data_IF_779660069259
#
_entry.id   IF_779660069259
#
_cell.length_a   1.000
_cell.length_b   1.000
_cell.length_c   1.000
_cell.angle_alpha   90.00
_cell.angle_beta   90.00
_cell.angle_gamma   90.00
#
_symmetry.space_group_name_H-M   'P 1'
#
loop_
_entity.id
_entity.type
_entity.pdbx_description
1 polymer ?
#
# COMPACT_ATOMS: atom_id res chain seq x y z
N UNK A 1 4.00 20.05 -2.64
CA UNK A 1 4.07 18.89 -3.51
C UNK A 1 3.22 17.91 -3.56
N UNK A 2 2.13 17.69 -4.57
CA UNK A 2 1.16 16.90 -4.08
C UNK A 2 2.10 15.53 -4.16
N UNK A 3 0.88 14.72 -3.17
CA UNK A 3 1.51 13.18 -2.69
C UNK A 3 1.15 12.20 -3.70
N UNK A 4 1.88 11.46 -4.78
CA UNK A 4 1.76 10.77 -5.86
C UNK A 4 0.44 9.73 -5.33
N UNK A 5 0.57 9.02 -4.22
CA UNK A 5 -1.10 8.41 -4.10
C UNK A 5 -2.18 9.25 -4.07
N UNK A 6 -2.25 10.53 -3.38
CA UNK A 6 -3.14 11.16 -3.70
C UNK A 6 -4.05 11.49 -4.93
N UNK A 7 -2.69 11.91 -6.56
CA UNK A 7 -2.31 11.85 -7.47
C UNK A 7 -3.23 10.68 -8.17
N UNK A 8 -2.99 9.72 -7.79
CA UNK A 8 -3.01 8.07 -8.36
C UNK A 8 -4.85 7.84 -7.83
N UNK A 9 -5.02 7.81 -6.69
CA UNK A 9 -6.48 7.52 -6.15
C UNK A 9 -6.67 8.21 -5.17
N UNK A 10 -7.03 9.56 -5.54
CA UNK A 10 -7.53 10.34 -4.38
C UNK A 10 -9.03 10.52 -3.52
N UNK A 11 -9.56 9.28 -3.92
CA UNK A 11 -10.74 8.51 -2.43
C UNK A 11 -10.45 7.65 -1.86
N UNK A 12 -8.76 6.62 -2.27
CA UNK A 12 -8.71 5.95 -1.59
C UNK A 12 -7.70 6.54 -0.73
N UNK A 13 -6.89 7.53 -1.09
CA UNK A 13 -6.38 8.47 -0.33
C UNK A 13 -6.68 8.99 1.00
N UNK A 14 -7.80 9.33 0.76
CA UNK A 14 -9.28 10.30 1.76
C UNK A 14 -9.57 9.26 2.41
N UNK A 15 -9.47 8.16 2.14
CA UNK A 15 -10.03 7.03 3.46
C UNK A 15 -9.01 6.91 4.28
N UNK A 16 -7.93 6.52 3.49
CA UNK A 16 -6.18 5.78 4.59
C UNK A 16 -6.24 7.40 5.56
N UNK A 17 -6.32 8.37 4.59
CA UNK A 17 -5.86 9.75 5.24
C UNK A 17 -6.76 9.90 6.79
N UNK A 18 -7.83 9.74 6.73
CA UNK A 18 -9.12 9.52 7.25
C UNK A 18 -8.82 8.93 8.63
N UNK A 19 -8.37 7.18 8.15
CA UNK A 19 -7.67 6.19 9.55
C UNK A 19 -6.36 6.51 10.19
N UNK A 20 -5.66 7.63 9.77
CA UNK A 20 -4.41 7.39 9.89
C UNK A 20 -4.47 8.60 11.08
N UNK A 21 -5.41 9.90 10.47
CA UNK A 21 -5.91 10.85 11.95
C UNK A 21 -6.10 10.13 12.93
N UNK A 22 -6.79 9.25 12.69
CA UNK A 22 -7.86 8.74 13.86
C UNK A 22 -6.78 7.68 14.59
N UNK A 23 -5.59 7.03 13.82
CA UNK A 23 -4.61 6.37 14.69
C UNK A 23 -3.51 7.83 15.14
N UNK A 24 -3.12 8.53 15.09
CA UNK A 24 -2.54 9.66 15.14
C UNK A 24 -3.22 10.23 16.45
N UNK A 25 -4.42 10.47 16.43
CA UNK A 25 -5.07 11.22 17.81
C UNK A 25 -5.05 10.52 18.59
N UNK A 26 -5.49 8.95 18.32
CA UNK A 26 -5.75 7.67 19.31
C UNK A 26 -4.23 7.64 20.44
N UNK A 27 -2.95 7.56 20.11
CA UNK A 27 -2.26 7.19 19.91
C UNK A 27 -1.00 8.09 20.19
N UNK A 28 -1.43 9.58 19.94
CA UNK A 28 -0.84 10.77 20.24
C UNK A 28 0.71 10.81 18.99
N UNK A 29 0.67 10.26 17.73
CA UNK A 29 1.79 9.53 17.20
C UNK A 29 1.90 10.76 15.83
N UNK A 30 3.05 10.71 15.32
CA UNK A 30 2.95 11.49 13.72
C UNK A 30 3.66 10.51 12.96
N UNK A 31 3.12 10.71 11.29
CA UNK A 31 4.12 10.26 10.48
C UNK A 31 5.55 10.02 10.52
N UNK A 32 6.03 9.30 9.45
CA UNK A 32 7.36 9.08 9.45
C UNK A 32 7.88 10.24 8.47
N UNK A 33 6.62 11.06 7.66
CA UNK A 33 6.95 12.06 7.17
C UNK A 33 5.65 12.90 6.83
N UNK A 34 5.97 14.33 7.06
CA UNK A 34 4.62 15.18 7.43
C UNK A 34 3.98 15.21 5.67
N UNK A 35 4.07 15.03 4.83
CA UNK A 35 3.62 15.28 3.42
C UNK A 35 3.03 13.74 2.78
N UNK A 36 3.26 12.54 3.71
CA UNK A 36 2.76 11.02 3.70
C UNK A 36 2.14 10.79 4.59
N UNK A 37 0.53 10.12 3.96
CA UNK A 37 -0.18 9.30 4.57
C UNK A 37 0.22 7.90 5.08
N UNK A 38 1.62 7.25 4.62
CA UNK A 38 2.22 6.14 4.79
C UNK A 38 2.57 6.28 6.34
N UNK A 39 2.50 5.04 6.95
CA UNK A 39 2.79 4.81 8.63
C UNK A 39 3.96 4.21 8.70
N UNK A 40 4.56 3.32 7.60
CA UNK A 40 5.15 2.73 7.71
C UNK A 40 6.40 2.67 6.55
N UNK A 41 7.76 2.92 6.49
CA UNK A 41 8.48 2.98 5.29
C UNK A 41 10.00 1.99 5.82
N UNK A 42 10.25 1.63 4.89
CA UNK A 42 11.38 0.65 4.77
C UNK A 42 12.23 0.62 3.60
N UNK A 43 13.82 0.64 3.83
CA UNK A 43 14.96 1.52 3.20
C UNK A 43 15.07 -0.51 2.74
N UNK A 44 15.62 -0.75 1.90
CA UNK A 44 16.02 -2.28 1.28
C UNK A 44 17.50 -2.09 0.42
N UNK A 45 18.32 -2.88 1.23
CA UNK A 45 20.10 -2.74 0.51
C UNK A 45 19.68 -4.23 -0.31
N UNK A 46 20.73 -3.66 -1.38
CA UNK A 46 20.80 -4.71 -2.53
C UNK A 46 19.73 -5.22 -3.26
N UNK A 47 20.18 -6.60 -3.32
CA UNK A 47 18.67 -7.59 -4.47
C UNK A 47 18.56 -8.49 -3.20
N UNK A 48 17.01 -8.17 -3.23
CA UNK A 48 16.09 -8.90 -2.62
C UNK A 48 15.23 -10.26 -3.14
N UNK A 49 16.23 -11.37 -3.41
CA UNK A 49 15.23 -11.84 -3.64
C UNK A 49 13.58 -12.05 -3.59
N UNK A 50 12.96 -12.29 -4.22
CA UNK A 50 11.65 -12.44 -4.53
C UNK A 50 10.34 -11.71 -2.88
N UNK A 51 10.46 -10.77 -2.52
CA UNK A 51 9.38 -9.87 -2.20
C UNK A 51 7.94 -10.15 -3.07
N UNK A 52 7.70 -11.65 -3.04
CA UNK A 52 6.61 -12.17 -3.88
C UNK A 52 5.53 -11.86 -2.24
N UNK A 53 5.36 -10.45 -2.84
CA UNK A 53 4.10 -10.08 -1.63
C UNK A 53 2.78 -10.68 -2.17
N UNK A 54 2.34 -11.64 -1.72
CA UNK A 54 1.09 -12.69 -1.22
C UNK A 54 0.29 -11.63 -0.58
N UNK A 55 0.41 -10.47 0.07
CA UNK A 55 0.03 -10.16 1.06
C UNK A 55 -1.13 -10.69 1.08
N UNK A 56 -1.56 -11.88 1.75
CA UNK A 56 -2.71 -12.58 2.18
C UNK A 56 -3.79 -11.56 3.05
N UNK A 57 -2.79 -10.81 4.06
CA UNK A 57 -3.54 -9.77 4.79
C UNK A 57 -4.08 -7.99 3.98
N UNK A 58 -3.35 -8.49 2.94
CA UNK A 58 -4.13 -6.84 1.97
C UNK A 58 -5.80 -6.61 1.96
N UNK A 59 -5.20 -5.50 2.70
CA UNK A 59 -6.72 -4.72 2.89
C UNK A 59 -6.78 -4.34 1.28
N UNK A 60 -7.90 -4.51 0.33
CA UNK A 60 -8.23 -3.64 -1.01
C UNK A 60 -7.77 -2.64 -0.73
N UNK A 61 -7.83 -1.71 0.26
CA UNK A 61 -7.17 -0.51 0.32
C UNK A 61 -5.53 -0.24 0.87
N UNK A 62 -4.78 -1.21 0.03
CA UNK A 62 -3.66 -0.68 0.89
C UNK A 62 -2.66 -0.70 -0.39
N UNK A 63 -1.97 0.79 -0.02
CA UNK A 63 -1.00 1.04 -1.29
C UNK A 63 0.16 1.43 -1.02
N UNK A 64 0.62 0.70 -1.79
CA UNK A 64 2.82 1.05 -1.55
C UNK A 64 3.16 2.22 -2.80
N UNK A 65 4.33 2.83 -2.22
CA UNK A 65 4.54 3.90 -3.20
C UNK A 65 6.33 3.18 -3.33
N UNK A 66 6.69 2.57 -3.89
CA UNK A 66 8.24 2.18 -4.03
C UNK A 66 9.12 2.91 -4.83
N UNK A 67 10.09 3.51 -4.66
CA UNK A 67 10.97 4.14 -5.06
C UNK A 67 12.21 3.44 -5.44
N UNK A 68 13.18 3.56 -6.20
CA UNK A 68 14.22 2.24 -6.73
C UNK A 68 15.14 3.47 -6.50
N UNK A 69 16.51 3.23 -6.42
CA UNK A 69 17.45 4.08 -6.36
C UNK A 69 19.07 3.01 -7.07
N UNK A 70 20.10 3.80 -6.98
CA UNK A 70 21.29 2.80 -7.26
C UNK A 70 21.70 2.92 -9.11
N UNK A 71 22.43 2.08 -9.07
CA UNK A 71 22.93 1.89 -10.78
C UNK A 71 22.56 0.40 -11.13
N UNK A 72 21.95 0.38 -11.89
CA UNK A 72 21.58 -0.70 -12.57
C UNK A 72 21.06 -0.67 -14.19
N UNK A 73 20.70 -1.58 -14.72
CA UNK A 73 19.86 -2.20 -16.09
C UNK A 73 18.29 -1.59 -15.81
N UNK A 74 18.18 -0.70 -15.98
CA UNK A 74 16.32 -0.87 -15.77
C UNK A 74 15.47 -1.24 -17.00
N UNK A 75 15.91 -1.06 -18.56
CA UNK A 75 15.37 -1.55 -19.84
C UNK A 75 15.45 -2.98 -19.00
N UNK A 76 16.20 -3.92 -19.05
CA UNK A 76 16.60 -4.90 -18.66
C UNK A 76 15.96 -5.90 -17.06
N UNK A 77 16.36 -5.06 -16.46
CA UNK A 77 16.42 -5.43 -14.61
C UNK A 77 16.05 -4.74 -13.69
N UNK A 78 15.55 -4.84 -12.41
CA UNK A 78 15.08 -4.11 -11.59
C UNK A 78 13.60 -3.14 -11.54
N UNK A 79 12.76 -3.70 -12.41
CA UNK A 79 11.73 -3.37 -12.79
C UNK A 79 10.51 -4.31 -11.31
N UNK A 80 8.87 -3.89 -11.65
CA UNK A 80 7.99 -4.94 -10.99
C UNK A 80 7.21 -5.70 -11.82
N UNK A 81 7.52 -7.30 -11.63
CA UNK A 81 6.29 -8.16 -12.20
C UNK A 81 4.97 -8.23 -11.26
N UNK A 82 3.72 -7.68 -12.20
CA UNK A 82 2.57 -7.91 -11.91
C UNK A 82 1.71 -9.17 -12.12
N UNK A 83 2.01 -10.10 -11.35
CA UNK A 83 1.50 -11.57 -11.85
C UNK A 83 0.28 -11.89 -12.41
N UNK A 84 -1.11 -11.10 -11.77
CA UNK A 84 -1.93 -11.22 -12.22
C UNK A 84 -2.14 -10.35 -13.71
N UNK A 85 -1.51 -10.06 -14.10
CA UNK A 85 -1.51 -8.60 -15.13
C UNK A 85 -0.62 -8.80 -16.42
N UNK A 86 0.05 -10.46 -16.37
CA UNK A 86 1.51 -10.59 -17.42
C UNK A 86 2.15 -9.91 -17.58
N UNK A 87 2.65 -8.47 -16.71
CA UNK A 87 3.49 -7.79 -17.06
C UNK A 87 4.76 -7.60 -16.16
N UNK A 88 5.49 -6.72 -16.70
CA UNK A 88 6.54 -6.73 -16.10
C UNK A 88 6.74 -4.52 -16.64
N UNK A 89 6.73 -3.97 -14.92
CA UNK A 89 6.76 -2.56 -15.46
C UNK A 89 8.30 -2.27 -14.95
N UNK A 90 8.97 -1.57 -16.01
CA UNK A 90 10.20 -0.76 -15.91
C UNK A 90 10.23 -0.24 -14.82
N UNK A 91 11.16 -0.11 -13.60
CA UNK A 91 11.87 0.92 -12.48
C UNK A 91 12.60 1.14 -12.36
N UNK A 92 12.90 2.58 -13.04
CA UNK A 92 14.18 3.41 -13.18
C UNK A 92 14.94 3.65 -11.84
N UNK A 93 15.99 4.02 -11.92
CA UNK A 93 16.85 4.50 -10.69
C UNK A 93 16.21 6.24 -10.72
N UNK A 94 15.75 6.25 -9.54
CA UNK A 94 15.17 7.57 -9.17
C UNK A 94 13.48 7.79 -9.31
N UNK A 95 13.02 6.83 -10.17
CA UNK A 95 11.68 6.48 -10.35
C UNK A 95 10.65 6.46 -9.43
N UNK A 96 9.65 6.32 -8.83
CA UNK A 96 8.55 5.95 -7.65
C UNK A 96 7.28 5.23 -8.47
N UNK A 97 6.73 4.18 -8.07
CA UNK A 97 5.75 3.35 -8.73
C UNK A 97 4.86 3.23 -7.48
N UNK A 98 3.65 3.64 -7.71
CA UNK A 98 2.53 3.52 -6.92
C UNK A 98 1.64 3.01 -7.33
N UNK A 99 0.94 1.72 -6.67
CA UNK A 99 0.05 1.38 -6.98
C UNK A 99 -0.91 0.04 -5.70
N UNK A 100 -1.98 -0.63 -6.01
CA UNK A 100 -2.81 -1.25 -5.39
C UNK A 100 -1.51 -2.79 -4.67
N UNK A 101 -0.68 -2.78 -3.93
CA UNK A 101 -0.23 -4.46 -3.20
C UNK A 101 -1.18 -4.83 -2.69
N UNK A 102 -2.58 -4.40 -2.50
CA UNK A 102 -3.50 -5.25 -1.69
C UNK A 102 -4.18 -5.87 -2.52
N UNK A 103 -4.37 -6.19 -3.36
CA UNK A 103 -5.15 -6.62 -4.79
C UNK A 103 -4.52 -6.91 -5.64
N UNK A 104 -2.64 -7.07 -5.85
CA UNK A 104 -2.08 -7.59 -6.95
C UNK A 104 -1.01 -8.15 -6.41
N UNK A 105 -0.63 -9.55 -6.54
CA UNK A 105 0.56 -10.28 -6.26
C UNK A 105 1.87 -9.28 -7.18
N UNK A 106 2.33 -9.06 -6.72
CA UNK A 106 3.76 -8.50 -7.24
C UNK A 106 5.13 -8.89 -7.02
N UNK A 107 6.29 -8.94 -7.63
CA UNK A 107 7.21 -9.31 -7.24
C UNK A 107 8.28 -8.34 -7.66
N UNK A 108 9.35 -8.29 -7.61
CA UNK A 108 10.57 -7.39 -7.56
C UNK A 108 12.12 -8.22 -8.62
N UNK A 109 12.09 -7.43 -10.32
CA UNK A 109 13.10 -8.38 -10.65
C UNK A 109 14.72 -7.86 -9.91
N UNK A 110 15.36 -9.49 -9.98
CA UNK A 110 16.67 -9.72 -9.58
C UNK A 110 17.21 -7.79 -9.76
N UNK A 111 18.51 -7.18 -9.63
CA UNK A 111 19.61 -6.90 -10.38
C UNK A 111 20.99 -7.64 -10.38
N UNK A 112 21.65 -7.67 -11.52
CA UNK A 112 23.02 -8.53 -11.58
C UNK A 112 23.76 -8.25 -10.12
N UNK A 113 24.90 -9.26 -9.88
CA UNK A 113 25.95 -8.76 -8.98
C UNK A 113 26.69 -7.73 -8.88
N UNK A 114 26.62 -7.23 -10.06
CA UNK A 114 27.98 -6.24 -10.43
C UNK A 114 27.04 -4.95 -10.09
N UNK A 115 25.68 -4.84 -10.26
CA UNK A 115 24.61 -3.57 -9.77
C UNK A 115 24.69 -3.67 -8.49
N UNK A 116 24.12 -1.93 -8.36
CA UNK A 116 23.51 -1.52 -7.13
C UNK A 116 21.98 -1.24 -6.98
N UNK A 117 21.49 -1.57 -5.90
CA UNK A 117 19.93 -1.01 -5.98
C UNK A 117 19.89 -1.10 -4.68
N UNK A 118 19.28 0.30 -4.60
CA UNK A 118 18.56 0.39 -2.85
C UNK A 118 16.75 1.13 -3.29
N UNK A 119 16.38 -0.01 -2.14
CA UNK A 119 14.49 0.52 -2.37
C UNK A 119 13.71 1.25 -1.67
N UNK A 120 13.53 2.01 -1.68
CA UNK A 120 12.52 2.83 -0.78
C UNK A 120 11.15 2.56 -0.59
N UNK A 121 10.70 2.24 0.65
CA UNK A 121 8.96 1.54 -0.09
C UNK A 121 8.27 1.94 1.26
N UNK A 122 7.07 3.19 0.88
CA UNK A 122 6.07 3.68 1.88
C UNK A 122 4.64 2.83 1.50
N UNK A 123 4.47 2.34 3.15
CA UNK A 123 2.75 1.64 3.19
C UNK A 123 2.53 2.17 3.93
N UNK A 124 0.89 1.76 4.18
CA UNK A 124 0.17 1.11 5.15
C UNK A 124 -0.36 -0.09 5.49
N UNK A 125 0.23 -0.66 6.97
CA UNK A 125 0.07 -2.21 7.03
C UNK A 125 -1.62 -2.47 7.21
N UNK A 126 -2.53 -3.37 6.41
CA UNK A 126 -3.78 -3.54 6.12
C UNK A 126 -4.06 -3.75 8.06
N UNK A 127 -3.39 -4.54 8.68
CA UNK A 127 -3.68 -4.32 10.01
C UNK A 127 -3.87 -3.20 10.85
N UNK A 128 -3.03 -2.63 10.89
CA UNK A 128 -2.90 -1.20 11.44
C UNK A 128 -4.62 -0.19 10.95
N UNK A 129 -4.79 -0.15 9.54
CA UNK A 129 -5.86 0.48 9.04
C UNK A 129 -7.54 -0.04 9.70
N UNK A 130 -7.44 -1.82 9.49
CA UNK A 130 -8.08 -2.39 10.29
C UNK A 130 -8.37 -2.47 11.85
N UNK A 131 -7.21 -2.51 12.35
CA UNK A 131 -7.31 -1.91 14.11
C UNK A 131 -8.06 -0.68 13.87
N UNK A 132 -7.41 0.39 13.91
CA UNK A 132 -8.90 1.60 13.74
C UNK A 132 -10.16 1.43 13.15
N UNK A 133 -10.66 0.37 11.96
CA UNK A 133 -11.58 0.28 11.53
C UNK A 133 -12.56 -0.87 13.08
N UNK A 134 -11.59 -1.21 13.74
CA UNK A 134 -12.35 -1.86 15.26
C UNK A 134 -12.20 -1.21 16.30
N UNK A 135 -12.23 0.45 16.15
CA UNK A 135 -11.92 1.18 17.22
C UNK A 135 -10.99 1.51 18.03
N UNK A 136 -10.01 1.34 17.21
CA UNK A 136 -8.76 1.18 18.32
C UNK A 136 -8.41 -0.81 19.48
N UNK A 137 -9.04 -1.58 18.65
CA UNK A 137 -9.03 -2.74 19.31
C UNK A 137 -8.12 -3.59 17.99
N UNK A 138 -7.80 -4.34 18.72
CA UNK A 138 -6.59 -5.80 18.15
C UNK A 138 -7.96 -6.65 18.18
N UNK A 139 -7.60 -7.84 16.96
CA UNK A 139 -8.39 -9.23 16.76
C UNK A 139 -8.91 -9.40 17.99
N UNK A 140 -8.30 -10.08 18.66
CA UNK A 140 -8.89 -10.45 20.08
C UNK A 140 -9.17 -9.96 20.90
N UNK A 141 -9.00 -8.56 21.06
CA UNK A 141 -10.09 -7.40 21.74
C UNK A 141 -11.44 -7.32 21.52
N UNK A 142 -11.43 -7.43 20.08
CA UNK A 142 -12.71 -6.95 19.56
C UNK A 142 -13.25 -8.38 19.52
N UNK A 143 -12.75 -9.43 19.06
CA UNK A 143 -13.36 -10.45 19.20
C UNK A 143 -14.47 -10.61 20.52
N UNK A 144 -13.35 -10.29 22.05
CA UNK A 144 -14.17 -10.61 23.09
C UNK A 144 -15.13 -9.27 23.46
N UNK A 145 -14.82 -7.99 23.63
CA UNK A 145 -15.61 -7.07 23.80
C UNK A 145 -16.52 -6.54 23.26
N UNK A 146 -16.23 -6.61 21.86
CA UNK A 146 -17.48 -6.05 20.59
C UNK A 146 -18.55 -6.53 20.60
N UNK A 147 -19.74 -5.43 20.64
CA UNK A 147 -20.93 -6.10 21.04
C UNK A 147 -21.56 -7.27 19.76
N UNK A 148 -22.49 -7.66 19.64
CA UNK A 148 -23.58 -8.28 18.45
C UNK A 148 -23.13 -7.47 17.45
N UNK A 149 -23.77 -6.53 17.50
CA UNK A 149 -24.15 -5.96 16.43
C UNK A 149 -22.67 -4.76 15.59
N UNK A 150 -22.01 -4.39 16.49
CA UNK A 150 -19.96 -4.43 16.16
C UNK A 150 -19.99 -5.58 15.30
N UNK A 151 -20.26 -6.54 15.66
CA UNK A 151 -19.73 -8.03 14.82
C UNK A 151 -20.27 -8.07 13.68
N UNK A 152 -21.78 -8.08 13.37
CA UNK A 152 -22.83 -8.07 12.47
C UNK A 152 -22.09 -7.13 11.22
N UNK A 153 -21.51 -5.59 12.06
CA UNK A 153 -21.59 -4.82 11.37
C UNK A 153 -19.79 -4.98 10.28
N UNK A 154 -18.74 -6.02 11.22
CA UNK A 154 -18.16 -6.16 10.73
C UNK A 154 -18.34 -7.15 9.84
N UNK A 155 -18.69 -7.60 9.96
CA UNK A 155 -18.86 -9.02 9.16
C UNK A 155 -19.16 -8.24 7.80
N UNK A 156 -20.54 -7.91 7.78
CA UNK A 156 -21.15 -6.52 6.53
C UNK A 156 -20.12 -6.17 5.72
N UNK A 157 -19.36 -5.22 6.15
CA UNK A 157 -18.42 -4.49 5.51
C UNK A 157 -17.13 -5.46 5.32
N UNK A 158 -16.92 -6.65 5.81
CA UNK A 158 -16.16 -7.31 4.94
C UNK A 158 -16.81 -8.51 4.01
N UNK A 159 -17.74 -8.66 4.14
CA UNK A 159 -18.35 -9.34 2.54
C UNK A 159 -18.17 -8.37 1.76
N UNK A 160 -18.75 -7.06 1.65
CA UNK A 160 -18.67 -5.85 0.43
C UNK A 160 -16.76 -5.26 0.55
N UNK A 161 -15.92 -5.79 0.73
CA UNK A 161 -15.01 -5.11 1.13
C UNK A 161 -14.52 -5.07 0.06
N UNK A 162 -13.75 -5.97 -0.76
CA UNK A 162 -13.40 -5.99 -2.45
C UNK A 162 -14.11 -5.05 -3.18
N UNK A 163 -15.54 -5.14 -3.01
CA UNK A 163 -16.46 -4.52 -4.12
C UNK A 163 -16.07 -2.87 -4.12
N UNK A 164 -16.09 -2.59 -2.72
CA UNK A 164 -16.25 -1.30 -1.82
C UNK A 164 -14.64 -0.47 -2.34
N UNK A 165 -13.68 -1.53 -2.06
CA UNK A 165 -12.58 -0.68 -2.68
C UNK A 165 -12.39 -0.61 -3.90
N UNK A 166 -13.01 -1.42 -4.75
CA UNK A 166 -12.67 -1.47 -6.35
C UNK A 166 -13.46 -0.03 -7.10
N UNK A 167 -14.63 0.49 -5.93
CA UNK A 167 -15.76 1.79 -6.48
C UNK A 167 -14.51 2.39 -6.62
N UNK A 168 -13.36 2.94 -5.55
CA UNK A 168 -12.77 3.86 -4.98
C UNK A 168 -11.14 4.12 -5.96
N UNK A 169 -10.98 3.20 -6.61
CA UNK A 169 -10.02 3.19 -7.61
C UNK A 169 -10.65 4.49 -8.81
N UNK A 170 -9.30 5.41 -9.03
CA UNK A 170 -9.06 6.01 -10.06
C UNK A 170 -9.96 5.15 -11.68
N UNK A 171 -10.27 5.69 -12.19
CA UNK A 171 -10.92 5.42 -13.44
C UNK A 171 -10.37 5.91 -14.55
N UNK A 172 -9.84 5.74 -15.61
CA UNK A 172 -8.78 6.15 -16.74
C UNK A 172 -9.22 7.36 -17.04
N UNK A 173 -10.47 7.54 -17.20
CA UNK A 173 -10.88 9.29 -17.27
C UNK A 173 -10.95 9.99 -16.25
N UNK A 174 -10.63 9.79 -15.23
CA UNK A 174 -10.44 10.65 -13.87
C UNK A 174 -9.03 10.98 -13.86
N UNK A 175 -8.00 10.14 -14.84
CA UNK A 175 -6.64 10.82 -14.84
C UNK A 175 -6.06 11.49 -15.90
N UNK A 176 -6.90 11.96 -17.04
CA UNK A 176 -7.00 12.75 -17.85
C UNK A 176 -7.86 13.77 -18.06
N UNK A 177 -8.19 14.53 -17.06
CA UNK A 177 -8.55 15.70 -17.11
C UNK A 177 -7.94 16.90 -17.92
N UNK A 178 -8.11 17.23 -19.27
CA UNK A 178 -7.66 18.38 -20.18
C UNK A 178 -8.67 19.43 -20.37
#
# INVERSE_FOLDING_TARGET
MLDCFEQAAPVVYADVQAKVRQLQDRLNLETPFRSSVFTTSEIIFGDVPNLSHKNSDASFYAFEAITSFGDYDSDERGGIVLWDDDRVIPLRSGATAVFPTGSKPYSLVPVAPHETRVIFRQFCHASVLRWVDKGGRSDTQFDRLATVAEKAAWEAKRAVRGETAAKMYSKLGDLFVY
#
